data_IF_603286956743
#
_entry.id   IF_603286956743
#
_cell.length_a   1.000
_cell.length_b   1.000
_cell.length_c   1.000
_cell.angle_alpha   90.00
_cell.angle_beta   90.00
_cell.angle_gamma   90.00
#
_symmetry.space_group_name_H-M   'P 1'
#
loop_
_entity.id
_entity.type
_entity.pdbx_description
1 polymer ?
#
# COMPACT_ATOMS: atom_id res chain seq x y z
N UNK A 1 -15.28 -10.63 -9.74
CA UNK A 1 -13.69 -9.79 -9.35
C UNK A 1 -14.11 -10.04 -7.92
N UNK A 2 -12.83 -10.64 -7.05
CA UNK A 2 -13.20 -10.97 -5.76
C UNK A 2 -12.55 -9.18 -5.24
N UNK A 3 -13.05 -8.29 -4.84
CA UNK A 3 -13.01 -7.37 -4.03
C UNK A 3 -11.37 -7.51 -2.69
N UNK A 4 -10.53 -7.43 -2.88
CA UNK A 4 -9.92 -6.98 -1.42
C UNK A 4 -9.54 -5.82 -0.93
N UNK A 5 -9.70 -5.98 0.63
CA UNK A 5 -8.94 -5.01 1.46
C UNK A 5 -7.96 -4.30 0.83
N UNK A 6 -7.64 -2.74 1.27
CA UNK A 6 -6.54 -2.27 1.08
C UNK A 6 -5.45 -2.19 1.58
N UNK A 7 -5.79 -3.21 3.27
CA UNK A 7 -5.01 -3.54 4.12
C UNK A 7 -4.50 -4.93 3.58
N UNK A 8 -5.22 -5.75 2.97
CA UNK A 8 -5.05 -6.97 2.89
C UNK A 8 -3.95 -6.98 1.35
N UNK A 9 -4.11 -5.52 0.52
CA UNK A 9 -3.62 -5.57 -0.66
C UNK A 9 -1.96 -5.11 -0.31
N UNK A 10 -1.76 -4.68 0.94
CA UNK A 10 -0.31 -3.74 1.86
C UNK A 10 0.09 -5.31 2.28
N UNK A 11 -0.02 -5.72 2.91
CA UNK A 11 0.23 -7.23 2.90
C UNK A 11 1.04 -8.17 1.80
N UNK A 12 0.05 -8.12 0.39
CA UNK A 12 0.74 -9.00 -1.11
C UNK A 12 1.50 -8.48 -1.13
N UNK A 13 1.73 -7.23 -1.24
CA UNK A 13 2.95 -6.56 -1.65
C UNK A 13 4.18 -6.65 -1.01
N UNK A 14 3.99 -6.38 0.20
CA UNK A 14 4.66 -6.46 1.21
C UNK A 14 5.74 -8.09 1.08
N UNK A 15 4.65 -8.77 0.96
CA UNK A 15 5.11 -10.43 0.61
C UNK A 15 6.03 -10.49 -0.57
N UNK A 16 5.28 -9.70 -1.82
CA UNK A 16 6.21 -10.12 -3.19
C UNK A 16 7.51 -8.75 -3.21
N UNK A 17 8.27 -8.25 -1.83
CA UNK A 17 9.62 -7.84 -2.30
C UNK A 17 9.31 -6.16 -2.33
N UNK A 18 7.92 -5.73 -1.87
CA UNK A 18 7.90 -4.36 -2.08
C UNK A 18 7.71 -3.91 -0.72
N UNK A 19 8.52 -2.57 -0.51
CA UNK A 19 8.95 -2.18 0.70
C UNK A 19 8.37 -0.83 0.65
N UNK A 20 7.53 -0.57 2.03
CA UNK A 20 7.02 0.73 1.91
C UNK A 20 8.10 1.82 2.55
N UNK A 21 8.17 3.11 1.57
CA UNK A 21 9.30 4.04 1.76
C UNK A 21 8.47 5.47 2.53
N UNK A 22 7.24 5.42 2.08
CA UNK A 22 6.67 6.72 2.70
C UNK A 22 5.21 6.09 2.50
N UNK A 23 4.43 7.16 3.86
CA UNK A 23 2.81 7.10 4.08
C UNK A 23 2.55 8.65 4.13
N UNK A 24 1.84 9.16 2.98
CA UNK A 24 1.22 10.78 2.78
C UNK A 24 -0.36 10.62 2.69
N UNK A 25 -0.87 10.55 4.14
CA UNK A 25 -2.15 11.01 4.46
C UNK A 25 -2.57 9.60 4.33
N UNK A 26 -3.66 9.36 3.22
CA UNK A 26 -3.73 7.44 2.95
C UNK A 26 -2.78 6.80 2.37
N UNK A 27 -2.40 7.63 1.07
CA UNK A 27 -1.28 7.13 -0.03
C UNK A 27 -0.33 6.27 1.03
N UNK A 28 -0.15 4.74 0.32
CA UNK A 28 1.22 4.17 0.77
C UNK A 28 2.08 4.16 -0.46
N UNK A 29 3.32 4.22 -0.22
CA UNK A 29 4.23 4.41 -1.66
C UNK A 29 5.42 3.23 -1.44
N UNK A 30 5.11 2.37 -2.03
CA UNK A 30 6.41 1.18 -2.01
C UNK A 30 7.08 1.57 -3.01
N UNK A 31 8.25 0.51 -3.39
CA UNK A 31 9.13 0.44 -4.14
C UNK A 31 10.14 -0.62 -4.01
N UNK A 32 9.95 -1.18 -5.04
CA UNK A 32 10.97 -2.53 -5.41
C UNK A 32 12.10 -2.57 -6.13
N UNK A 33 13.62 -2.90 -5.04
CA UNK A 33 14.90 -2.56 -6.08
C UNK A 33 14.54 -3.48 -7.07
N UNK A 34 14.00 -4.87 -7.05
CA UNK A 34 13.81 -5.70 -8.17
C UNK A 34 13.39 -5.18 -9.58
N UNK A 35 12.71 -3.90 -9.44
CA UNK A 35 11.48 -3.93 -10.11
C UNK A 35 12.08 -2.51 -10.60
N UNK A 36 12.87 -1.48 -10.19
CA UNK A 36 12.86 -0.06 -10.45
C UNK A 36 11.42 0.85 -10.23
N UNK A 37 10.75 0.15 -9.79
CA UNK A 37 8.91 0.73 -10.14
C UNK A 37 8.46 1.01 -8.79
N UNK A 38 7.73 2.42 -8.74
CA UNK A 38 7.03 3.04 -7.14
C UNK A 38 5.55 2.62 -7.54
N UNK A 39 4.86 1.89 -6.79
CA UNK A 39 3.97 1.60 -6.10
C UNK A 39 2.98 2.72 -5.30
N UNK A 40 2.14 3.53 -5.87
CA UNK A 40 1.11 3.93 -4.78
C UNK A 40 -0.15 3.66 -4.87
N UNK A 41 -0.59 3.46 -3.41
CA UNK A 41 -1.83 2.82 -3.19
C UNK A 41 -2.69 3.57 -2.00
N UNK A 42 -3.65 4.01 -2.57
CA UNK A 42 -4.78 4.39 -1.38
C UNK A 42 -5.08 3.31 -0.41
N UNK A 43 -4.81 3.85 0.90
CA UNK A 43 -5.56 2.87 2.09
C UNK A 43 -6.31 3.45 2.42
N UNK A 44 -7.61 3.27 2.35
CA UNK A 44 -8.50 4.28 3.80
C UNK A 44 -8.19 4.57 5.03
N UNK A 45 -8.04 5.26 5.82
CA UNK A 45 -7.77 5.33 6.63
C UNK A 45 -9.12 5.76 7.48
N UNK A 46 -9.81 5.14 8.57
CA UNK A 46 -11.02 4.97 9.34
C UNK A 46 -10.95 6.07 10.14
N UNK A 47 -11.05 7.46 9.61
CA UNK A 47 -11.23 8.52 10.56
C UNK A 47 -12.32 8.09 11.55
N UNK A 48 -12.53 7.56 12.38
CA UNK A 48 -14.06 8.00 13.17
C UNK A 48 -13.87 9.42 13.29
N UNK A 49 -14.77 10.02 12.57
CA UNK A 49 -14.66 11.18 12.71
C UNK A 49 -15.59 11.57 14.40
N UNK A 50 -14.91 12.16 15.25
CA UNK A 50 -15.48 12.49 16.85
C UNK A 50 -15.90 13.67 16.33
#
# INVERSE_FOLDING_TARGET
MKSISGKQLCKIVERKGWILQRITGSHHIYENPQVEKILSMPRRRRIDCL
#
